data_IF_676094479254
#
_entry.id   IF_676094479254
#
_cell.length_a   1.000
_cell.length_b   1.000
_cell.length_c   1.000
_cell.angle_alpha   90.00
_cell.angle_beta   90.00
_cell.angle_gamma   90.00
#
_symmetry.space_group_name_H-M   'P 1'
#
loop_
_entity.id
_entity.type
_entity.pdbx_description
1 polymer ?
#
# COMPACT_ATOMS: atom_id res chain seq x y z
N UNK A 1 7.11 18.26 14.54
CA UNK A 1 6.73 17.25 15.82
C UNK A 1 5.84 17.44 16.92
N UNK A 2 4.94 16.90 17.43
CA UNK A 2 3.66 16.36 18.06
C UNK A 2 4.50 15.39 19.22
N UNK A 3 4.56 15.82 20.51
CA UNK A 3 4.71 14.53 21.27
C UNK A 3 3.19 13.35 21.83
N UNK A 4 3.47 12.54 21.84
CA UNK A 4 2.29 11.66 22.47
C UNK A 4 2.25 10.70 23.40
N UNK A 5 1.98 10.73 24.55
CA UNK A 5 1.74 9.38 25.83
C UNK A 5 1.89 8.71 24.84
N UNK A 6 2.26 7.44 25.49
CA UNK A 6 2.34 5.54 25.02
C UNK A 6 0.73 4.99 25.59
N UNK A 7 0.49 6.19 26.23
CA UNK A 7 -1.02 5.73 26.59
C UNK A 7 -2.33 6.47 26.14
N UNK A 8 -1.90 7.09 25.14
CA UNK A 8 -2.51 7.36 23.74
C UNK A 8 -2.32 7.52 22.56
N UNK A 9 -1.72 6.12 22.64
CA UNK A 9 -1.09 5.41 21.28
C UNK A 9 -2.54 4.88 20.62
N UNK A 10 -3.31 5.13 19.38
CA UNK A 10 -3.92 4.27 18.29
C UNK A 10 -3.75 3.87 17.03
N UNK A 11 -4.21 3.02 16.92
CA UNK A 11 -3.83 2.19 15.24
C UNK A 11 -4.28 3.50 14.38
N UNK A 12 -3.05 3.05 13.34
CA UNK A 12 -3.32 3.68 12.36
C UNK A 12 -1.90 5.15 12.62
N UNK A 13 -1.85 5.25 14.02
CA UNK A 13 -0.62 6.33 14.38
C UNK A 13 0.44 6.35 13.80
N UNK A 14 1.25 7.47 13.59
CA UNK A 14 2.45 7.46 13.25
C UNK A 14 3.38 8.08 13.91
N UNK A 15 4.51 6.87 14.54
CA UNK A 15 5.55 7.18 14.96
C UNK A 15 7.30 7.64 14.48
N UNK A 16 7.67 8.79 14.72
CA UNK A 16 9.07 9.18 14.52
C UNK A 16 10.40 8.78 15.27
N UNK A 17 10.66 7.10 15.34
CA UNK A 17 11.61 6.27 16.36
C UNK A 17 12.59 6.95 16.01
N UNK A 18 13.43 6.78 16.66
CA UNK A 18 15.40 6.62 16.47
C UNK A 18 15.93 5.04 15.23
N UNK A 19 15.04 4.80 15.25
CA UNK A 19 15.37 3.37 14.22
C UNK A 19 14.61 3.96 12.87
N UNK A 20 13.59 4.90 12.87
CA UNK A 20 12.94 5.26 11.77
C UNK A 20 11.15 5.35 11.88
N UNK A 21 10.42 5.65 10.72
CA UNK A 21 9.21 5.70 10.82
C UNK A 21 8.75 4.55 11.50
N UNK A 22 7.16 4.45 12.25
CA UNK A 22 6.25 3.44 12.41
C UNK A 22 5.17 3.73 12.34
N UNK A 23 4.48 3.17 11.85
CA UNK A 23 3.03 2.74 12.14
C UNK A 23 2.07 1.79 12.70
N UNK A 24 1.77 2.52 14.30
CA UNK A 24 1.06 1.12 14.95
C UNK A 24 0.09 0.40 14.45
N UNK A 25 0.23 -1.11 14.51
CA UNK A 25 -1.12 -1.51 13.65
C UNK A 25 -1.96 -1.97 15.30
N UNK A 26 -1.09 -2.45 16.51
CA UNK A 26 -1.87 -2.73 17.12
C UNK A 26 -0.86 -2.45 18.44
N UNK A 27 -2.36 -2.23 19.56
CA UNK A 27 -1.72 -2.19 20.88
C UNK A 27 -2.22 -2.44 22.05
N UNK A 28 -1.84 -3.11 23.79
CA UNK A 28 -2.37 -3.56 24.74
C UNK A 28 -1.32 -2.67 26.17
N UNK A 29 -2.49 -1.99 26.30
CA UNK A 29 -2.26 -1.69 27.81
C UNK A 29 -1.89 -2.61 28.90
N UNK A 30 -0.76 -2.66 29.84
CA UNK A 30 -0.88 -3.91 30.44
C UNK A 30 -0.02 -3.51 31.62
N UNK A 31 -1.32 -3.74 33.09
CA UNK A 31 -1.25 -3.12 34.26
C UNK A 31 -0.82 -4.44 34.86
N UNK A 32 0.52 -4.87 35.29
CA UNK A 32 1.17 -5.94 35.89
C UNK A 32 0.64 -5.69 37.45
N UNK A 33 0.42 -6.73 38.57
CA UNK A 33 0.15 -6.51 40.03
C UNK A 33 0.99 -6.25 40.77
N UNK A 34 2.46 -6.21 40.16
CA UNK A 34 3.89 -5.86 40.51
C UNK A 34 4.65 -5.13 39.51
N UNK A 35 5.23 -3.73 39.31
CA UNK A 35 5.91 -3.46 38.44
C UNK A 35 5.09 -2.33 37.98
N UNK A 36 6.17 -1.48 36.91
CA UNK A 36 5.03 -0.26 36.27
C UNK A 36 4.40 -0.88 35.28
N UNK A 37 3.30 -0.23 35.09
CA UNK A 37 2.57 -0.46 33.66
C UNK A 37 3.54 0.13 32.58
N UNK A 38 2.62 -0.94 31.41
CA UNK A 38 3.80 -0.65 30.23
C UNK A 38 2.78 -0.67 28.73
N UNK A 39 2.95 -0.20 27.75
CA UNK A 39 2.31 -0.59 26.77
C UNK A 39 2.79 -1.43 25.82
N UNK A 40 2.61 -2.69 25.26
CA UNK A 40 2.92 -3.43 24.44
C UNK A 40 2.14 -2.80 23.03
N UNK A 41 3.01 -2.33 22.20
CA UNK A 41 2.72 -2.40 20.66
C UNK A 41 3.48 -3.49 19.33
N UNK A 42 2.38 -3.59 18.28
CA UNK A 42 3.13 -3.69 17.21
C UNK A 42 3.10 -2.62 16.03
N UNK A 43 4.32 -2.52 15.76
CA UNK A 43 4.80 -1.84 14.98
C UNK A 43 4.99 -2.27 13.62
N UNK A 44 4.70 -1.15 12.40
CA UNK A 44 4.91 -1.45 11.30
C UNK A 44 5.95 -0.47 10.37
N UNK A 45 7.28 -0.87 10.29
CA UNK A 45 8.36 -0.13 9.11
C UNK A 45 7.31 0.78 8.50
N UNK A 46 7.51 1.77 8.05
CA UNK A 46 6.63 2.52 6.90
C UNK A 46 7.65 2.27 5.66
N UNK A 47 9.01 2.14 5.85
CA UNK A 47 9.43 2.62 4.14
C UNK A 47 9.74 0.50 4.04
N UNK A 48 9.82 -0.11 5.01
CA UNK A 48 10.02 -1.61 4.59
C UNK A 48 9.12 -2.78 4.73
N UNK A 49 7.71 -2.04 5.30
CA UNK A 49 6.76 -3.19 5.51
C UNK A 49 7.05 -4.01 7.00
N UNK A 50 7.83 -4.28 7.42
CA UNK A 50 8.41 -5.21 8.42
C UNK A 50 7.59 -4.58 9.64
N UNK A 51 7.09 -5.90 10.47
CA UNK A 51 6.29 -5.56 11.63
C UNK A 51 7.97 -6.60 12.94
N UNK A 52 7.13 -5.64 13.69
CA UNK A 52 7.96 -5.30 15.00
C UNK A 52 7.40 -5.30 16.36
N UNK A 53 7.51 -6.15 17.29
CA UNK A 53 6.72 -5.86 18.39
C UNK A 53 7.94 -4.70 19.42
N UNK A 54 7.28 -4.03 20.17
CA UNK A 54 8.02 -2.81 20.99
C UNK A 54 7.05 -2.77 22.25
N UNK A 55 7.97 -2.60 23.16
CA UNK A 55 7.14 -1.81 24.60
C UNK A 55 6.91 -0.75 25.21
N UNK A 56 6.50 0.03 25.03
CA UNK A 56 6.47 1.43 26.21
C UNK A 56 6.37 1.34 27.69
N UNK A 57 6.98 2.28 28.69
CA UNK A 57 6.50 2.50 29.58
C UNK A 57 5.53 3.47 29.37
N UNK A 58 4.53 3.26 30.55
CA UNK A 58 3.90 4.10 30.96
C UNK A 58 3.87 5.61 30.87
N UNK A 59 3.24 6.25 30.24
CA UNK A 59 3.22 7.61 30.17
C UNK A 59 5.05 8.27 29.47
N UNK A 60 5.27 7.51 29.01
CA UNK A 60 6.87 7.29 27.55
C UNK A 60 6.38 8.71 26.45
N UNK A 61 6.61 9.42 26.37
CA UNK A 61 6.43 10.52 25.59
C UNK A 61 7.27 10.06 24.02
N UNK A 62 6.58 9.72 23.43
CA UNK A 62 7.27 9.57 21.78
C UNK A 62 6.64 10.57 20.57
N UNK A 63 7.64 10.89 19.74
CA UNK A 63 7.50 11.94 18.77
C UNK A 63 6.49 11.10 18.12
N UNK A 64 5.15 11.93 17.38
CA UNK A 64 4.74 11.55 16.55
C UNK A 64 4.86 12.04 15.35
N UNK A 65 5.35 11.21 13.99
CA UNK A 65 5.01 11.76 13.03
C UNK A 65 3.68 11.80 12.19
N UNK A 66 3.73 13.23 11.46
CA UNK A 66 2.29 13.69 10.69
C UNK A 66 2.50 13.21 9.03
N UNK A 67 1.83 12.39 8.86
CA UNK A 67 2.31 11.93 7.61
C UNK A 67 0.59 12.73 6.66
N UNK A 68 1.01 14.10 5.78
CA UNK A 68 0.44 14.52 4.75
C UNK A 68 0.01 13.62 3.70
N UNK A 69 -0.87 13.26 3.38
CA UNK A 69 -1.55 12.12 2.16
C UNK A 69 -2.29 13.63 1.04
N UNK A 70 -1.34 13.31 0.41
CA UNK A 70 -1.90 13.79 -1.11
C UNK A 70 -2.28 13.49 -2.13
N UNK A 71 -3.52 13.35 -2.90
CA UNK A 71 -4.28 13.06 -3.80
C UNK A 71 -3.37 13.02 -5.06
N UNK A 72 -2.67 12.50 -6.03
CA UNK A 72 -1.76 12.75 -7.19
C UNK A 72 -2.34 11.79 -8.44
N UNK A 73 -1.90 12.14 -9.50
CA UNK A 73 -2.41 11.43 -10.93
C UNK A 73 -1.01 10.99 -11.53
N UNK A 74 -1.16 9.69 -11.70
CA UNK A 74 0.39 9.29 -12.13
C UNK A 74 -0.31 10.44 -13.89
N UNK A 75 0.82 10.67 -14.06
CA UNK A 75 1.03 10.85 -15.89
C UNK A 75 1.73 10.45 -16.55
N UNK A 76 2.84 9.86 -16.83
CA UNK A 76 4.05 9.02 -17.28
C UNK A 76 5.41 8.40 -16.40
N UNK A 77 5.79 7.70 -17.17
CA UNK A 77 6.98 7.42 -16.78
C UNK A 77 8.14 8.12 -17.56
N UNK A 78 9.10 8.90 -16.48
CA UNK A 78 10.57 9.02 -17.07
C UNK A 78 11.63 8.12 -16.93
N UNK A 79 12.36 7.33 -17.61
CA UNK A 79 13.18 5.83 -17.30
C UNK A 79 12.44 5.30 -16.36
N UNK A 80 13.12 4.85 -14.93
CA UNK A 80 12.66 4.20 -14.38
C UNK A 80 11.51 4.78 -13.10
N UNK A 81 11.51 6.27 -12.91
CA UNK A 81 10.51 6.73 -12.13
C UNK A 81 9.23 7.07 -13.02
N UNK A 82 8.22 7.07 -11.67
CA UNK A 82 6.95 7.67 -11.66
C UNK A 82 7.04 9.09 -11.88
N UNK A 83 5.94 9.89 -12.46
CA UNK A 83 5.59 11.24 -12.61
C UNK A 83 4.74 11.17 -12.30
N UNK A 84 4.40 12.00 -11.16
CA UNK A 84 3.19 12.13 -10.36
C UNK A 84 2.68 14.22 -10.47
N UNK A 85 1.38 14.19 -10.77
CA UNK A 85 1.15 15.68 -10.40
C UNK A 85 -0.02 15.78 -9.12
N UNK A 86 0.40 16.19 -8.32
CA UNK A 86 -0.45 17.13 -7.13
C UNK A 86 -1.71 17.73 -7.68
N UNK A 87 -2.90 16.95 -7.62
CA UNK A 87 -3.91 17.17 -7.92
C UNK A 87 -4.32 18.90 -7.46
N UNK A 88 -4.16 19.56 -6.65
CA UNK A 88 -4.62 20.77 -5.66
C UNK A 88 -3.62 21.95 -6.25
N UNK A 89 -2.35 21.39 -6.09
CA UNK A 89 -0.87 22.30 -6.45
C UNK A 89 -0.51 21.95 -7.79
N UNK A 90 -0.99 21.10 -8.77
CA UNK A 90 0.01 21.00 -9.95
C UNK A 90 1.15 21.01 -10.07
N UNK A 91 1.41 20.74 -9.00
CA UNK A 91 3.78 20.30 -9.03
C UNK A 91 3.75 19.28 -9.46
N UNK A 92 4.67 18.35 -9.82
CA UNK A 92 5.00 17.36 -10.60
C UNK A 92 5.82 16.98 -9.34
N UNK A 93 6.00 15.29 -9.08
CA UNK A 93 6.82 14.85 -8.72
C UNK A 93 7.29 13.55 -9.24
N UNK A 94 8.78 13.41 -8.87
CA UNK A 94 9.00 12.13 -9.55
C UNK A 94 9.21 10.90 -8.23
N UNK A 95 8.82 9.91 -8.23
CA UNK A 95 8.41 8.94 -7.71
C UNK A 95 9.42 7.72 -7.78
N UNK A 96 10.41 7.36 -7.16
CA UNK A 96 11.21 5.91 -7.53
C UNK A 96 10.19 4.82 -7.48
N UNK A 97 10.34 3.71 -7.96
CA UNK A 97 9.44 2.39 -8.24
C UNK A 97 9.93 1.81 -6.59
N UNK A 98 10.94 2.01 -5.68
CA UNK A 98 11.11 1.53 -4.82
C UNK A 98 9.73 2.02 -3.69
N UNK A 99 9.71 3.52 -3.84
CA UNK A 99 8.92 4.21 -3.25
C UNK A 99 7.23 4.02 -3.06
N UNK A 100 7.43 3.56 -3.97
CA UNK A 100 5.42 2.70 -4.39
C UNK A 100 5.94 1.83 -3.90
N UNK A 101 6.52 0.84 -3.99
CA UNK A 101 6.38 -1.05 -3.87
C UNK A 101 5.81 -1.27 -4.52
N UNK A 102 4.85 -2.47 -3.94
CA UNK A 102 4.02 -3.61 -4.84
C UNK A 102 2.98 -2.46 -5.79
N UNK A 103 2.63 -1.25 -5.02
CA UNK A 103 1.60 0.24 -6.00
C UNK A 103 1.98 -0.05 -7.76
N UNK A 104 2.85 0.19 -7.78
CA UNK A 104 3.87 0.30 -8.91
C UNK A 104 3.05 -0.33 -10.25
N UNK A 105 2.65 -2.09 -9.42
CA UNK A 105 2.18 -2.97 -10.34
C UNK A 105 0.88 -2.71 -10.72
N UNK A 106 0.31 -1.62 -9.98
CA UNK A 106 -1.20 -1.50 -10.46
C UNK A 106 -1.63 -0.24 -11.51
N UNK A 107 -0.38 0.48 -11.28
CA UNK A 107 -0.77 2.33 -12.09
C UNK A 107 -0.36 2.01 -13.13
N UNK A 108 -1.48 2.96 -13.83
CA UNK A 108 -1.83 2.93 -15.39
C UNK A 108 -1.91 4.27 -15.68
N UNK A 109 -1.48 5.20 -16.76
CA UNK A 109 -1.55 6.39 -17.13
C UNK A 109 -2.90 6.81 -17.01
N UNK A 110 -2.77 8.15 -16.13
CA UNK A 110 -4.73 8.95 -15.64
C UNK A 110 -4.69 8.41 -13.90
N UNK A 111 -4.40 6.48 -13.45
CA UNK A 111 -4.23 6.26 -12.26
C UNK A 111 -4.21 7.43 -11.60
N UNK A 112 -5.05 7.73 -10.35
CA UNK A 112 -5.34 8.20 -9.11
C UNK A 112 -4.83 7.56 -7.98
N UNK A 113 -3.27 8.43 -7.06
CA UNK A 113 -3.02 7.69 -5.82
C UNK A 113 -3.14 8.81 -5.16
N UNK A 114 -2.83 7.93 -3.44
CA UNK A 114 -2.83 8.86 -2.78
C UNK A 114 -1.46 8.62 -2.04
N UNK A 115 -0.40 9.46 -2.42
CA UNK A 115 1.01 9.58 -1.91
C UNK A 115 1.18 9.87 -0.46
N UNK A 116 1.81 8.82 0.23
CA UNK A 116 1.85 9.45 1.98
C UNK A 116 3.00 10.43 1.95
N UNK A 117 3.26 11.16 2.54
CA UNK A 117 4.45 12.12 2.92
C UNK A 117 4.78 12.58 4.18
N UNK A 118 6.05 12.22 4.66
CA UNK A 118 6.51 12.85 6.07
C UNK A 118 7.53 13.91 5.20
N UNK A 119 7.48 15.29 5.69
CA UNK A 119 7.64 16.62 4.67
C UNK A 119 7.87 16.44 3.29
N UNK A 120 9.09 16.06 2.43
CA UNK A 120 9.25 16.21 1.39
C UNK A 120 9.66 14.44 0.82
N UNK A 121 9.56 13.67 2.07
CA UNK A 121 9.91 12.34 1.57
C UNK A 121 8.42 11.31 1.59
N UNK A 122 8.20 10.71 0.50
CA UNK A 122 7.61 9.51 0.27
C UNK A 122 7.53 8.40 1.21
N UNK A 123 6.74 8.15 2.22
CA UNK A 123 6.68 6.88 3.32
C UNK A 123 5.97 5.71 2.68
N UNK A 124 5.07 6.40 1.77
CA UNK A 124 4.16 4.89 1.12
C UNK A 124 3.06 5.93 0.25
N UNK A 125 2.45 4.54 -0.31
CA UNK A 125 1.05 5.28 -1.47
C UNK A 125 0.03 3.98 -1.04
N UNK A 126 -1.26 4.71 -1.42
CA UNK A 126 -2.48 4.16 -1.07
C UNK A 126 -3.35 4.38 -2.08
N UNK A 127 -3.54 2.84 -3.01
CA UNK A 127 -4.02 2.60 -4.33
C UNK A 127 -5.98 2.06 -3.71
N UNK A 128 -6.99 3.13 -4.40
CA UNK A 128 -8.06 2.22 -4.41
C UNK A 128 -8.51 0.65 -4.59
N UNK A 129 -9.07 0.24 -3.67
CA UNK A 129 -9.21 -1.02 -2.91
C UNK A 129 -9.59 -2.22 -4.12
N UNK A 130 -9.64 -1.56 -5.50
CA UNK A 130 -9.72 -2.08 -6.92
C UNK A 130 -9.47 -1.02 -8.29
N UNK A 131 -8.67 -1.57 -9.24
CA UNK A 131 -8.70 -1.17 -10.34
C UNK A 131 -8.67 -1.72 -11.45
N UNK A 132 -8.80 -1.02 -12.61
CA UNK A 132 -8.90 -1.74 -13.72
C UNK A 132 -7.92 -1.45 -14.82
N UNK A 133 -7.35 -2.82 -15.38
CA UNK A 133 -6.20 -3.09 -16.09
C UNK A 133 -6.48 -4.11 -17.10
N UNK A 134 -6.04 -3.72 -18.18
CA UNK A 134 -6.08 -4.22 -20.02
C UNK A 134 -5.38 -5.97 -19.59
N UNK A 135 -6.37 -6.66 -19.84
CA UNK A 135 -5.27 -8.42 -20.22
C UNK A 135 -3.98 -8.06 -21.72
N UNK A 136 -2.92 -8.17 -21.25
CA UNK A 136 -1.80 -8.03 -22.06
C UNK A 136 -1.64 -9.52 -22.98
N UNK A 137 -1.26 -10.34 -21.85
CA UNK A 137 -1.34 -11.98 -22.29
C UNK A 137 -2.07 -12.99 -21.72
N UNK A 138 -2.71 -14.04 -22.53
CA UNK A 138 -3.24 -15.25 -21.62
C UNK A 138 -3.23 -16.11 -22.57
N UNK A 139 -3.22 -17.49 -22.22
CA UNK A 139 -3.49 -18.84 -22.97
C UNK A 139 -4.79 -18.60 -23.59
N UNK A 140 -4.63 -19.40 -24.48
CA UNK A 140 -6.25 -19.62 -24.67
C UNK A 140 -7.12 -20.54 -24.06
N UNK A 141 -8.30 -20.12 -23.77
CA UNK A 141 -9.12 -21.17 -23.33
C UNK A 141 -9.73 -22.49 -23.40
N UNK A 142 -8.98 -23.73 -23.24
CA UNK A 142 -9.41 -25.01 -23.52
C UNK A 142 -10.55 -25.14 -22.93
N UNK A 143 -10.81 -25.73 -24.52
CA UNK A 143 -12.88 -26.08 -24.07
C UNK A 143 -13.00 -27.84 -23.33
N UNK A 144 -11.45 -27.87 -22.90
CA UNK A 144 -11.78 -29.02 -22.84
C UNK A 144 -11.94 -29.16 -20.77
N UNK A 145 -11.52 -28.60 -19.96
CA UNK A 145 -11.70 -28.57 -18.52
C UNK A 145 -13.25 -27.91 -17.72
N UNK A 146 -14.32 -29.05 -17.74
CA UNK A 146 -15.42 -28.64 -17.54
C UNK A 146 -15.81 -29.15 -16.02
N UNK A 147 -14.29 -27.82 -15.33
CA UNK A 147 -14.58 -28.03 -13.63
C UNK A 147 -15.06 -26.72 -13.64
N UNK A 148 -16.01 -26.45 -13.08
CA UNK A 148 -16.48 -25.26 -13.04
C UNK A 148 -15.12 -24.57 -11.59
N UNK A 149 -15.16 -23.31 -12.06
CA UNK A 149 -14.23 -22.62 -11.47
C UNK A 149 -12.65 -22.51 -11.67
N UNK A 150 -12.52 -23.14 -12.85
CA UNK A 150 -11.10 -23.13 -13.75
C UNK A 150 -10.56 -22.03 -14.04
N UNK A 151 -9.61 -21.64 -14.12
CA UNK A 151 -8.88 -20.01 -14.36
C UNK A 151 -7.22 -20.64 -14.98
N UNK A 152 -6.97 -19.78 -15.58
CA UNK A 152 -5.77 -19.64 -16.42
C UNK A 152 -5.17 -18.49 -16.10
N UNK A 153 -3.52 -18.63 -16.10
CA UNK A 153 -2.79 -17.14 -16.14
C UNK A 153 -2.84 -16.16 -17.07
N UNK A 154 -2.71 -15.35 -16.69
CA UNK A 154 -2.58 -13.74 -17.37
C UNK A 154 -1.93 -13.18 -16.92
N UNK A 155 -1.13 -12.18 -18.08
CA UNK A 155 0.28 -11.09 -17.70
C UNK A 155 -0.99 -9.70 -17.76
N UNK A 156 -0.97 -8.76 -17.09
CA UNK A 156 -1.75 -7.40 -17.62
C UNK A 156 -0.57 -6.49 -17.93
N UNK A 157 -1.38 -5.65 -18.61
CA UNK A 157 -0.54 -4.52 -19.19
C UNK A 157 0.30 -4.05 -18.01
N UNK A 158 0.81 -3.43 -17.31
CA UNK A 158 1.71 -3.62 -15.80
C UNK A 158 2.38 -4.51 -15.92
N UNK A 159 2.63 -5.74 -16.18
CA UNK A 159 3.25 -6.87 -16.13
C UNK A 159 2.85 -7.61 -14.76
N UNK A 160 2.14 -7.15 -13.98
CA UNK A 160 1.20 -8.06 -13.03
C UNK A 160 0.56 -9.26 -13.36
N UNK A 161 1.33 -10.45 -12.68
CA UNK A 161 0.47 -11.49 -13.37
C UNK A 161 -0.44 -12.59 -12.43
N UNK A 162 -1.81 -12.86 -12.75
CA UNK A 162 -2.61 -13.31 -11.97
C UNK A 162 -3.38 -14.30 -12.81
N UNK A 163 -4.21 -15.11 -11.69
CA UNK A 163 -5.72 -16.21 -12.85
C UNK A 163 -6.57 -15.55 -13.03
N UNK A 164 -7.22 -15.60 -13.91
CA UNK A 164 -8.77 -15.48 -14.74
C UNK A 164 -9.70 -16.44 -15.02
N UNK A 165 -10.41 -16.12 -14.89
CA UNK A 165 -11.72 -17.14 -15.70
C UNK A 165 -11.14 -17.36 -17.09
N UNK A 166 -11.15 -18.72 -17.47
CA UNK A 166 -10.91 -19.02 -18.79
C UNK A 166 -11.37 -18.67 -20.03
N UNK A 167 -12.85 -17.52 -19.85
CA UNK A 167 -13.26 -16.46 -20.70
C UNK A 167 -12.22 -15.65 -21.40
N UNK A 168 -11.74 -15.07 -20.26
CA UNK A 168 -11.03 -13.41 -20.25
C UNK A 168 -9.92 -13.85 -21.65
N UNK A 169 -9.66 -13.25 -22.07
CA UNK A 169 -9.19 -12.82 -23.23
C UNK A 169 -8.10 -11.91 -23.60
N UNK A 170 -7.17 -11.44 -24.36
CA UNK A 170 -6.37 -10.61 -24.17
C UNK A 170 -6.82 -9.23 -24.93
N UNK A 171 -6.28 -8.42 -24.34
CA UNK A 171 -7.38 -6.63 -24.81
C UNK A 171 -8.60 -6.39 -23.82
N UNK A 172 -9.15 -7.37 -22.85
CA UNK A 172 -10.05 -7.34 -22.34
C UNK A 172 -9.42 -6.28 -20.70
N UNK A 173 -10.51 -5.57 -20.37
CA UNK A 173 -10.93 -5.03 -19.16
C UNK A 173 -11.06 -5.62 -18.02
N UNK A 174 -10.29 -5.91 -16.95
CA UNK A 174 -10.41 -6.45 -15.64
C UNK A 174 -10.54 -5.58 -14.72
N UNK A 175 -11.58 -5.96 -14.04
CA UNK A 175 -10.78 -5.54 -11.96
C UNK A 175 -10.49 -6.26 -11.49
N UNK A 176 -9.25 -5.57 -10.49
CA UNK A 176 -8.58 -6.08 -9.77
C UNK A 176 -8.53 -5.60 -8.89
N UNK A 177 -8.24 -6.69 -7.47
CA UNK A 177 -7.98 -6.34 -6.18
C UNK A 177 -6.84 -6.01 -6.01
N UNK A 178 -7.00 -4.47 -5.01
CA UNK A 178 -5.11 -4.14 -5.33
C UNK A 178 -4.55 -4.60 -3.91
N UNK A 179 -5.05 -5.36 -3.23
CA UNK A 179 -4.79 -5.63 -1.70
C UNK A 179 -4.54 -7.27 -1.71
N UNK A 180 -5.53 -8.26 -2.35
CA UNK A 180 -5.29 -9.51 -2.74
C UNK A 180 -4.31 -9.62 -4.17
N UNK A 181 -4.26 -8.77 -5.04
CA UNK A 181 -4.12 -9.17 -6.79
C UNK A 181 -4.81 -10.09 -7.25
N UNK A 182 -6.41 -10.38 -7.22
CA UNK A 182 -6.80 -11.06 -7.71
C UNK A 182 -8.14 -10.61 -8.31
N UNK A 183 -8.65 -10.83 -9.52
CA UNK A 183 -9.42 -10.73 -10.55
C UNK A 183 -10.90 -10.91 -9.78
N UNK A 184 -11.59 -9.66 -9.93
CA UNK A 184 -12.79 -9.40 -9.39
C UNK A 184 -14.11 -9.89 -10.32
N UNK A 185 -14.00 -9.12 -11.88
CA UNK A 185 -15.11 -9.00 -13.01
C UNK A 185 -14.10 -8.67 -13.67
N UNK A 186 -14.98 -9.08 -14.94
CA UNK A 186 -14.89 -7.90 -16.10
C UNK A 186 -15.21 -6.81 -15.69
N UNK A 187 -14.17 -5.41 -16.38
CA UNK A 187 -15.13 -4.24 -16.62
C UNK A 187 -15.33 -3.65 -17.91
#
# INVERSE_FOLDING_TARGET
>A
MAAVSSNDLKRGMSLDLPEGLFQVVDFQHVKPGKGGAFVRTTLRNMRNGAQADRTFRADEKLDQAIIDKRDMQFLYRDGDDYIFMDNQSYEQLHVSPVALGDAASYIVDGSTVVLQMYGDEIVGSDLPAAVELTIAETEPGVQGDRVSGARKPATLETGLALQVPLFVNPGDRIKVDTRSGEYITRA
#
